data_IF_599457273771
#
_entry.id   IF_599457273771
#
_cell.length_a   1.000
_cell.length_b   1.000
_cell.length_c   1.000
_cell.angle_alpha   90.00
_cell.angle_beta   90.00
_cell.angle_gamma   90.00
#
_symmetry.space_group_name_H-M   'P 1'
#
loop_
_entity.id
_entity.type
_entity.pdbx_description
1 polymer ?
#
# COMPACT_ATOMS: atom_id res chain seq x y z
N UNK A 1 -9.84 -14.94 -16.07
CA UNK A 1 -9.36 -14.34 -16.15
C UNK A 1 -10.13 -13.16 -15.39
N UNK A 2 -10.95 -12.77 -16.41
CA UNK A 2 -12.14 -11.59 -15.79
C UNK A 2 -12.49 -11.07 -14.55
N UNK A 3 -12.92 -12.24 -13.33
CA UNK A 3 -13.47 -12.30 -12.43
C UNK A 3 -12.53 -11.75 -11.23
N UNK A 4 -11.51 -12.35 -11.73
CA UNK A 4 -9.65 -12.31 -10.63
C UNK A 4 -9.50 -10.27 -11.35
N UNK A 5 -9.47 -10.44 -12.28
CA UNK A 5 -8.55 -8.48 -12.97
C UNK A 5 -10.44 -7.71 -11.91
N UNK A 6 -11.77 -8.00 -12.43
CA UNK A 6 -12.60 -7.33 -11.58
C UNK A 6 -11.90 -7.18 -10.13
N UNK A 7 -11.73 -8.00 -9.22
CA UNK A 7 -12.11 -8.20 -7.85
C UNK A 7 -10.42 -7.26 -7.41
N UNK A 8 -9.99 -6.81 -8.33
CA UNK A 8 -8.13 -6.54 -8.08
C UNK A 8 -8.73 -5.44 -8.44
N UNK A 9 -8.97 -4.63 -9.15
CA UNK A 9 -9.81 -3.35 -9.24
C UNK A 9 -10.85 -2.82 -8.21
N UNK A 10 -11.38 -4.12 -8.02
CA UNK A 10 -12.46 -3.16 -7.07
C UNK A 10 -11.84 -3.33 -5.31
N UNK A 11 -10.85 -3.71 -5.11
CA UNK A 11 -10.20 -3.90 -4.06
C UNK A 11 -9.22 -2.67 -3.50
N UNK A 12 -9.09 -2.11 -4.97
CA UNK A 12 -8.25 -0.23 -5.02
C UNK A 12 -8.72 0.51 -4.03
N UNK A 13 -10.22 0.37 -4.43
CA UNK A 13 -11.18 1.39 -3.74
C UNK A 13 -11.19 1.47 -2.48
N UNK A 14 -11.51 0.17 -1.76
CA UNK A 14 -10.78 0.21 -0.23
C UNK A 14 -9.85 0.92 0.31
N UNK A 15 -8.74 0.57 -0.68
CA UNK A 15 -7.13 0.62 0.26
C UNK A 15 -7.25 2.39 -0.57
N UNK A 16 -8.19 2.44 -1.28
CA UNK A 16 -7.51 4.15 -1.08
C UNK A 16 -8.64 4.86 -0.23
N UNK A 17 -9.75 4.78 0.27
CA UNK A 17 -10.42 5.19 1.46
C UNK A 17 -9.73 4.44 2.54
N UNK A 18 -8.98 3.09 2.77
CA UNK A 18 -8.37 3.27 3.91
C UNK A 18 -7.53 4.26 3.76
N UNK A 19 -6.33 4.63 3.42
CA UNK A 19 -5.17 5.52 3.02
C UNK A 19 -5.76 7.22 3.27
N UNK A 20 -6.95 7.82 2.83
CA UNK A 20 -8.00 9.06 2.82
C UNK A 20 -7.76 8.91 5.11
N UNK A 21 -8.56 7.69 4.97
CA UNK A 21 -9.29 7.79 6.66
C UNK A 21 -7.89 7.63 7.94
N UNK A 22 -7.23 6.55 7.08
CA UNK A 22 -5.92 6.97 8.05
C UNK A 22 -5.10 8.54 8.37
N UNK A 23 -4.91 8.66 7.28
CA UNK A 23 -4.07 9.75 6.76
C UNK A 23 -4.85 11.33 7.65
N UNK A 24 -6.80 11.13 7.24
CA UNK A 24 -7.05 12.35 7.84
C UNK A 24 -6.73 12.05 9.93
N UNK A 25 -7.45 10.63 9.82
CA UNK A 25 -7.17 10.09 11.56
C UNK A 25 -5.50 10.69 11.91
N UNK A 26 -4.62 10.67 11.44
CA UNK A 26 -3.00 10.94 11.95
C UNK A 26 -3.51 12.61 12.27
N UNK A 27 -3.51 13.42 11.43
CA UNK A 27 -3.93 15.13 11.58
C UNK A 27 -4.82 15.25 12.77
N UNK A 28 -5.54 14.15 12.40
CA UNK A 28 -6.80 14.62 13.76
C UNK A 28 -6.47 14.55 15.15
N UNK A 29 -4.90 13.61 15.11
CA UNK A 29 -4.43 13.65 16.42
C UNK A 29 -3.33 14.64 17.01
N UNK A 30 -3.14 15.46 15.91
CA UNK A 30 -2.08 16.40 16.18
C UNK A 30 -0.78 16.02 15.66
N UNK A 31 -0.61 15.26 14.56
CA UNK A 31 0.53 15.35 14.05
C UNK A 31 0.62 16.15 12.70
N UNK A 32 1.47 17.11 13.06
CA UNK A 32 1.86 18.31 12.57
C UNK A 32 2.97 18.06 11.03
N UNK A 33 3.52 16.56 11.70
CA UNK A 33 4.67 16.09 10.83
C UNK A 33 4.29 15.60 9.12
N UNK A 34 5.12 15.72 8.36
CA UNK A 34 4.90 15.05 7.15
C UNK A 34 4.26 14.04 6.54
N UNK A 35 4.00 12.88 7.58
CA UNK A 35 3.82 11.41 7.84
C UNK A 35 2.23 10.82 7.27
N UNK A 36 1.33 12.24 8.16
CA UNK A 36 0.10 11.97 7.16
C UNK A 36 0.07 12.23 5.81
N UNK A 37 0.73 13.66 5.28
CA UNK A 37 0.65 13.39 3.60
C UNK A 37 1.47 12.66 3.14
N UNK A 38 2.27 11.76 3.54
CA UNK A 38 3.29 10.82 2.70
C UNK A 38 2.47 9.26 2.79
N UNK A 39 1.77 9.57 3.82
CA UNK A 39 1.16 8.03 4.40
C UNK A 39 -0.19 7.97 3.31
N UNK A 40 -0.90 9.74 2.92
CA UNK A 40 -1.99 9.42 1.78
C UNK A 40 -1.44 9.46 0.34
N UNK A 41 -0.38 10.20 0.08
CA UNK A 41 0.14 9.94 -1.35
C UNK A 41 0.73 8.65 -1.75
N UNK A 42 1.05 7.83 -0.89
CA UNK A 42 1.77 6.47 -0.70
C UNK A 42 0.49 5.27 -1.01
N UNK A 43 -0.60 5.90 -0.11
CA UNK A 43 -1.79 4.88 -0.28
C UNK A 43 -2.92 5.52 -1.70
N UNK A 44 -2.59 6.50 -2.45
CA UNK A 44 -2.92 6.94 -3.46
C UNK A 44 -2.38 6.26 -4.16
N UNK A 45 -1.12 6.66 -4.66
CA UNK A 45 -0.36 6.15 -5.60
C UNK A 45 -0.68 4.17 -5.45
N UNK A 46 -0.14 3.38 -4.29
CA UNK A 46 -0.62 1.81 -4.63
C UNK A 46 -2.12 1.29 -4.50
N UNK A 47 -3.17 2.35 -4.58
CA UNK A 47 -4.32 1.62 -4.75
C UNK A 47 -4.40 2.28 -6.52
N UNK A 48 -3.92 3.24 -7.14
CA UNK A 48 -3.96 3.86 -8.06
C UNK A 48 -2.81 2.44 -8.98
N UNK A 49 -1.72 2.08 -8.47
CA UNK A 49 -0.51 0.85 -8.98
C UNK A 49 -1.75 -0.82 -9.26
N UNK A 50 -2.57 -0.78 -8.49
CA UNK A 50 -3.30 -2.18 -7.96
C UNK A 50 -4.65 -2.26 -9.32
N UNK A 51 -5.19 -1.06 -9.13
CA UNK A 51 -6.23 -0.47 -9.84
C UNK A 51 -5.87 -0.48 -11.26
N UNK A 52 -4.71 0.08 -11.75
CA UNK A 52 -4.34 0.28 -13.04
C UNK A 52 -4.14 -1.55 -13.37
N UNK A 53 -3.24 -1.88 -12.16
CA UNK A 53 -2.77 -3.44 -13.25
C UNK A 53 -3.75 -4.64 -13.54
N UNK A 54 -5.25 -4.44 -12.60
CA UNK A 54 -6.43 -4.82 -12.78
C UNK A 54 -7.19 -4.61 -14.58
N UNK A 55 -6.96 -3.24 -14.38
CA UNK A 55 -7.82 -2.37 -15.56
C UNK A 55 -7.05 -3.86 -17.01
N UNK A 56 -5.38 -3.36 -16.92
CA UNK A 56 -4.96 -3.78 -17.87
C UNK A 56 -5.11 -5.46 -17.81
N UNK A 57 -5.17 -6.05 -16.81
CA UNK A 57 -5.24 -7.62 -16.73
C UNK A 57 -7.44 -7.55 -17.23
N UNK A 58 -8.05 -7.28 -16.49
CA UNK A 58 -9.35 -7.09 -17.60
C UNK A 58 -9.13 -6.67 -18.92
N UNK A 59 -8.61 -5.55 -19.57
CA UNK A 59 -8.66 -5.76 -21.01
C UNK A 59 -7.59 -6.93 -21.66
N UNK A 60 -6.48 -7.40 -21.21
CA UNK A 60 -6.25 -8.57 -21.72
C UNK A 60 -7.13 -10.04 -21.87
N UNK A 61 -8.29 -9.74 -21.08
CA UNK A 61 -9.40 -10.75 -21.30
C UNK A 61 -10.24 -10.37 -22.55
N UNK A 62 -9.43 -9.78 -23.41
CA UNK A 62 -10.42 -9.20 -24.47
C UNK A 62 -9.44 -10.53 -25.50
N UNK A 63 -10.92 -11.31 -26.88
CA UNK A 63 -9.80 -12.12 -27.69
C UNK A 63 -9.44 -11.11 -29.04
N UNK A 64 -9.40 -9.83 -28.75
CA UNK A 64 -8.74 -9.19 -29.70
C UNK A 64 -7.50 -8.79 -29.34
N UNK A 65 -6.86 -8.62 -27.92
CA UNK A 65 -6.05 -8.58 -27.70
C UNK A 65 -5.09 -9.98 -27.00
N UNK A 66 -5.77 -10.96 -27.58
CA UNK A 66 -4.90 -11.98 -27.13
C UNK A 66 -4.41 -12.67 -28.52
N UNK A 67 -4.37 -12.15 -29.68
CA UNK A 67 -3.94 -12.52 -30.82
C UNK A 67 -2.37 -12.29 -31.43
N UNK A 68 -1.76 -11.17 -30.60
CA UNK A 68 -0.58 -10.78 -30.75
C UNK A 68 0.56 -11.21 -29.56
N UNK A 69 1.11 -12.01 -29.67
CA UNK A 69 1.92 -12.70 -28.52
C UNK A 69 2.83 -11.20 -27.77
N UNK A 70 3.14 -10.72 -28.91
CA UNK A 70 4.17 -9.50 -28.51
C UNK A 70 3.32 -8.29 -28.07
N UNK A 71 2.50 -7.87 -27.83
CA UNK A 71 1.57 -7.14 -27.43
C UNK A 71 1.05 -7.79 -25.68
N UNK A 72 0.55 -8.89 -25.81
CA UNK A 72 0.24 -9.76 -24.64
C UNK A 72 1.71 -9.84 -23.69
N UNK A 73 2.54 -10.12 -23.95
CA UNK A 73 3.58 -9.70 -23.38
C UNK A 73 3.88 -8.56 -22.50
N UNK A 74 3.77 -7.69 -23.26
CA UNK A 74 4.26 -6.26 -23.36
C UNK A 74 3.07 -6.12 -21.85
N UNK A 75 1.93 -6.09 -22.12
CA UNK A 75 0.74 -6.01 -20.87
C UNK A 75 0.99 -6.82 -19.94
N UNK A 76 1.51 -7.79 -19.88
CA UNK A 76 1.98 -8.72 -18.49
C UNK A 76 3.23 -7.95 -18.08
N UNK A 77 4.16 -7.53 -18.64
CA UNK A 77 5.10 -6.37 -18.19
C UNK A 77 4.29 -5.40 -17.38
N UNK A 78 3.93 -4.64 -17.44
CA UNK A 78 3.67 -3.64 -17.27
C UNK A 78 2.17 -3.91 -15.99
N UNK A 79 1.19 -4.94 -16.37
CA UNK A 79 0.37 -5.68 -14.95
C UNK A 79 1.52 -6.11 -13.85
N UNK A 80 2.82 -6.65 -14.09
CA UNK A 80 3.67 -6.71 -13.07
C UNK A 80 4.57 -5.87 -12.79
N UNK A 81 5.12 -4.89 -13.19
CA UNK A 81 5.34 -3.22 -12.80
C UNK A 81 4.78 -2.60 -11.84
N UNK A 82 3.23 -2.53 -12.52
CA UNK A 82 1.66 -1.74 -11.45
C UNK A 82 1.43 -2.12 -10.52
N UNK A 83 1.36 -3.38 -10.88
CA UNK A 83 0.58 -4.19 -9.45
C UNK A 83 1.65 -5.06 -8.26
N UNK A 84 2.97 -5.03 -9.23
CA UNK A 84 4.48 -5.54 -7.99
C UNK A 84 5.06 -4.70 -7.47
N UNK A 85 6.03 -3.94 -7.92
CA UNK A 85 6.70 -3.24 -7.53
C UNK A 85 6.29 -1.56 -7.27
N UNK A 86 5.79 -1.14 -8.49
CA UNK A 86 4.83 -0.06 -8.04
C UNK A 86 3.63 0.28 -6.95
N UNK A 87 3.20 -0.55 -6.69
CA UNK A 87 2.60 -1.15 -5.84
C UNK A 87 2.75 -0.80 -4.40
N UNK A 88 4.45 -2.15 -4.51
CA UNK A 88 4.59 -1.96 -3.36
C UNK A 88 5.32 -1.04 -2.37
N UNK A 89 5.95 -0.31 -3.01
CA UNK A 89 7.04 0.24 -2.69
C UNK A 89 5.88 1.67 -2.60
N UNK A 90 4.85 2.04 -3.03
CA UNK A 90 3.54 2.86 -2.55
C UNK A 90 2.97 2.20 -1.01
N UNK A 91 2.95 1.36 -1.27
CA UNK A 91 1.82 0.88 0.23
C UNK A 91 2.97 0.64 1.35
N UNK A 92 4.91 0.47 0.98
CA UNK A 92 5.56 0.76 2.11
C UNK A 92 5.52 2.16 2.30
N UNK A 93 5.50 3.38 1.14
CA UNK A 93 5.40 4.67 2.11
C UNK A 93 4.30 5.07 2.94
N UNK A 94 3.13 3.86 2.61
CA UNK A 94 1.47 4.40 3.09
C UNK A 94 2.36 3.90 4.49
N UNK A 95 2.79 2.74 5.02
CA UNK A 95 2.87 2.08 6.26
C UNK A 95 4.18 2.72 7.07
N UNK A 96 5.14 3.60 6.16
CA UNK A 96 6.09 4.15 6.70
C UNK A 96 5.15 5.56 7.16
N UNK A 97 4.70 6.28 6.80
CA UNK A 97 4.14 7.50 7.10
C UNK A 97 3.01 7.47 8.51
N UNK A 98 2.21 6.24 8.35
CA UNK A 98 1.35 5.68 9.68
C UNK A 98 2.51 5.48 10.81
N UNK A 99 3.39 4.45 10.57
CA UNK A 99 4.72 3.78 11.46
C UNK A 99 5.01 4.81 12.09
N UNK A 100 6.07 5.83 11.57
CA UNK A 100 6.65 7.04 12.08
C UNK A 100 6.24 7.59 12.75
N UNK A 101 5.24 8.69 12.80
CA UNK A 101 4.27 9.24 13.72
C UNK A 101 3.70 8.65 14.59
N UNK A 102 3.35 7.44 14.43
CA UNK A 102 2.86 6.41 15.66
C UNK A 102 3.99 6.36 16.64
N UNK A 103 5.15 6.05 16.26
CA UNK A 103 6.60 5.65 16.76
C UNK A 103 7.23 7.10 17.52
N UNK A 104 6.96 7.83 17.18
CA UNK A 104 7.47 9.39 17.49
C UNK A 104 6.56 10.30 18.43
N UNK A 105 4.90 9.98 18.49
CA UNK A 105 4.25 10.20 19.20
C UNK A 105 3.54 9.90 20.19
N UNK A 106 4.01 7.89 20.45
CA UNK A 106 3.54 7.32 21.04
C UNK A 106 2.28 6.85 20.68
N UNK A 107 1.69 6.80 20.14
CA UNK A 107 0.55 6.15 19.47
C UNK A 107 -0.20 4.93 19.00
N UNK A 108 0.98 4.41 19.20
CA UNK A 108 0.38 2.66 18.98
C UNK A 108 1.88 1.90 19.73
N UNK A 109 1.69 0.94 20.38
CA UNK A 109 2.73 0.02 21.07
C UNK A 109 4.26 0.20 20.26
N UNK A 110 5.39 0.26 20.93
CA UNK A 110 6.25 0.15 20.12
C UNK A 110 6.90 -0.77 19.46
N UNK A 111 6.74 -1.78 19.67
CA UNK A 111 6.38 -2.99 18.98
C UNK A 111 5.84 -3.38 17.60
N UNK A 112 4.59 -2.72 17.58
CA UNK A 112 3.75 -2.49 16.66
C UNK A 112 4.25 -1.44 15.73
N UNK A 113 5.04 -0.51 16.24
CA UNK A 113 5.32 0.69 15.23
C UNK A 113 7.01 0.23 14.58
N UNK A 114 7.44 -0.04 15.28
CA UNK A 114 8.92 -1.21 14.89
C UNK A 114 8.40 -1.72 13.58
N UNK A 115 7.65 -3.07 13.98
CA UNK A 115 7.40 -3.99 13.12
C UNK A 115 6.97 -3.26 11.91
N UNK A 116 5.99 -2.29 11.94
CA UNK A 116 5.59 -1.44 10.68
C UNK A 116 6.98 -0.86 9.72
N UNK A 117 8.02 -0.39 10.74
CA UNK A 117 8.69 0.00 10.40
C UNK A 117 9.57 -0.42 9.53
N UNK A 118 9.83 -1.92 9.65
CA UNK A 118 10.61 -3.01 9.18
C UNK A 118 9.95 -3.55 7.94
N UNK A 119 8.73 -3.41 7.99
CA UNK A 119 7.99 -3.61 6.82
C UNK A 119 8.10 -2.62 5.63
N UNK A 120 7.86 -1.63 6.11
CA UNK A 120 8.05 -0.59 5.47
C UNK A 120 9.42 -0.55 4.57
N UNK A 121 10.22 -0.47 5.68
CA UNK A 121 11.57 -0.64 4.89
C UNK A 121 11.78 -2.25 3.77
N UNK A 122 11.05 -3.50 3.61
CA UNK A 122 11.37 -4.56 2.99
C UNK A 122 10.74 -3.78 1.62
N UNK A 123 9.38 -3.21 2.02
CA UNK A 123 8.52 -2.70 0.97
C UNK A 123 9.06 -2.06 -0.14
N UNK A 124 10.21 -0.85 0.50
CA UNK A 124 11.16 -0.05 -0.26
C UNK A 124 11.71 -0.61 -0.98
N UNK A 125 12.58 -1.54 -0.51
CA UNK A 125 13.65 -2.41 -0.98
C UNK A 125 13.11 -3.58 -2.00
N UNK A 126 11.79 -3.61 -2.01
CA UNK A 126 11.57 -4.83 -3.52
C UNK A 126 11.51 -3.84 -4.77
N UNK A 127 12.10 -2.56 -4.75
CA UNK A 127 12.28 -1.81 -6.35
C UNK A 127 12.96 -2.30 -6.47
N UNK A 128 14.15 -3.66 -5.73
CA UNK A 128 15.38 -4.04 -6.56
C UNK A 128 14.86 -5.43 -7.36
N UNK A 129 13.65 -5.61 -7.07
CA UNK A 129 13.16 -6.78 -8.13
C UNK A 129 13.20 -6.05 -9.43
N UNK A 130 13.65 -4.66 -9.74
CA UNK A 130 13.76 -4.07 -11.16
C UNK A 130 15.09 -4.47 -12.05
N UNK A 131 16.08 -4.31 -10.58
CA UNK A 131 17.84 -4.73 -10.77
C UNK A 131 17.68 -6.25 -10.90
N UNK A 132 17.25 -7.41 -10.49
CA UNK A 132 17.35 -8.38 -9.76
C UNK A 132 16.39 -9.36 -9.42
N UNK A 133 15.92 -10.02 -10.01
CA UNK A 133 14.65 -10.99 -10.43
C UNK A 133 14.64 -12.10 -9.12
N UNK A 134 15.55 -12.30 -8.30
CA UNK A 134 15.65 -12.71 -7.64
C UNK A 134 15.59 -11.87 -5.91
N UNK A 135 14.83 -10.71 -6.05
CA UNK A 135 13.94 -9.87 -5.22
C UNK A 135 12.77 -10.31 -5.08
N UNK A 136 12.26 -10.94 -6.75
CA UNK A 136 10.60 -11.43 -6.49
C UNK A 136 9.74 -11.65 -4.62
N UNK A 137 10.62 -12.39 -4.23
CA UNK A 137 10.17 -13.23 -2.91
C UNK A 137 9.56 -12.32 -2.02
N UNK A 138 10.44 -11.11 -2.03
CA UNK A 138 9.60 -9.06 -1.52
C UNK A 138 8.65 -8.92 -1.25
N UNK A 139 7.88 -8.76 -2.79
CA UNK A 139 6.63 -8.54 -3.09
C UNK A 139 5.70 -9.38 -2.33
N UNK A 140 5.43 -10.44 -2.62
CA UNK A 140 4.20 -10.98 -1.70
C UNK A 140 4.63 -10.57 -0.03
N UNK A 141 5.66 -10.69 0.55
CA UNK A 141 6.06 -11.05 1.90
C UNK A 141 5.48 -9.34 2.26
N UNK A 142 6.18 -8.57 1.57
CA UNK A 142 5.93 -7.15 1.84
C UNK A 142 4.43 -6.56 1.34
N UNK A 143 3.37 -7.24 0.57
CA UNK A 143 2.33 -7.09 0.76
C UNK A 143 1.70 -8.29 1.51
N UNK A 144 1.30 -8.91 1.87
CA UNK A 144 1.09 -9.84 2.88
C UNK A 144 1.30 -9.29 4.56
N UNK A 145 2.40 -8.98 5.17
CA UNK A 145 2.47 -8.23 6.08
C UNK A 145 2.02 -6.97 6.34
N UNK A 146 2.45 -6.15 5.51
CA UNK A 146 1.67 -4.57 5.14
C UNK A 146 0.38 -4.56 5.43
N UNK A 147 -0.45 -5.57 4.51
CA UNK A 147 -1.93 -5.19 4.99
C UNK A 147 -2.29 -5.95 6.10
N UNK A 148 -1.60 -6.89 6.86
CA UNK A 148 -1.81 -7.54 7.50
C UNK A 148 -1.43 -6.40 9.01
N UNK A 149 -0.82 -5.20 9.02
CA UNK A 149 -0.21 -4.96 9.59
C UNK A 149 -1.16 -3.50 9.63
N UNK A 150 -1.45 -2.67 8.61
CA UNK A 150 -2.48 -2.23 8.29
C UNK A 150 -3.72 -1.94 9.48
N UNK A 151 -4.29 -3.50 9.08
CA UNK A 151 -5.16 -4.10 10.11
C UNK A 151 -5.35 -3.60 11.35
N UNK A 152 -4.03 -4.74 11.73
CA UNK A 152 -3.80 -3.93 13.65
C UNK A 152 -3.63 -2.15 13.09
N UNK A 153 -2.76 -1.68 12.68
CA UNK A 153 -2.89 -0.02 13.14
C UNK A 153 -4.01 0.61 13.16
N UNK A 154 -4.93 0.59 12.14
CA UNK A 154 -6.51 0.50 12.15
C UNK A 154 -6.99 0.58 13.59
N UNK A 155 -6.93 -0.82 13.97
CA UNK A 155 -7.44 -1.07 15.15
C UNK A 155 -7.15 -0.31 16.48
N UNK A 156 -5.57 -0.42 16.37
CA UNK A 156 -4.98 0.06 17.36
C UNK A 156 -5.26 1.84 17.82
N UNK A 157 -5.64 2.33 16.89
CA UNK A 157 -5.06 3.69 16.63
C UNK A 157 -6.30 4.05 17.57
N UNK A 158 -6.17 5.19 18.12
CA UNK A 158 -7.09 6.04 19.11
C UNK A 158 -8.03 6.79 18.37
N UNK A 159 -9.22 6.54 19.03
CA UNK A 159 -10.79 7.53 18.22
C UNK A 159 -10.49 8.46 18.46
N UNK A 160 -10.14 9.19 19.46
CA UNK A 160 -9.92 10.24 20.15
C UNK A 160 -8.94 11.05 20.65
N UNK A 161 -8.34 12.31 20.72
CA UNK A 161 -7.12 12.78 21.20
C UNK A 161 -7.75 12.85 22.33
N UNK A 162 -7.70 12.15 23.97
CA UNK A 162 -8.21 12.13 25.02
C UNK A 162 -7.27 13.48 25.24
N UNK A 163 -8.36 14.37 25.61
CA UNK A 163 -8.21 15.84 26.23
C UNK A 163 -8.23 16.04 27.53
N UNK A 164 -6.62 15.50 28.17
CA UNK A 164 -5.82 16.17 29.26
C UNK A 164 -6.21 17.44 29.45
N UNK A 165 -7.25 18.09 30.25
CA UNK A 165 -8.29 18.94 30.43
C UNK A 165 -9.20 18.94 32.05
N UNK A 166 -9.06 17.70 32.61
CA UNK A 166 -9.87 17.90 33.36
C UNK A 166 -9.55 16.70 34.44
N UNK A 167 -8.72 17.22 35.61
CA UNK A 167 -8.57 17.17 37.15
C UNK A 167 -7.41 17.86 37.20
#
# INVERSE_FOLDING_TARGET
MQAAATGTFASSVPLAIYAATVSARLRQLGVTAPGATIALVGGALAAAGIGLSGLITWALSRPELAVDPTLVHALYYLVFLTGGPGHIVALGLLVAGVAVPSLVLGLLPRSVAWAGLVIAAIAELSFLTLLWWGFSVLLPVARFSGLIWLIVAGAMLPLRRRNRGAQ
#
